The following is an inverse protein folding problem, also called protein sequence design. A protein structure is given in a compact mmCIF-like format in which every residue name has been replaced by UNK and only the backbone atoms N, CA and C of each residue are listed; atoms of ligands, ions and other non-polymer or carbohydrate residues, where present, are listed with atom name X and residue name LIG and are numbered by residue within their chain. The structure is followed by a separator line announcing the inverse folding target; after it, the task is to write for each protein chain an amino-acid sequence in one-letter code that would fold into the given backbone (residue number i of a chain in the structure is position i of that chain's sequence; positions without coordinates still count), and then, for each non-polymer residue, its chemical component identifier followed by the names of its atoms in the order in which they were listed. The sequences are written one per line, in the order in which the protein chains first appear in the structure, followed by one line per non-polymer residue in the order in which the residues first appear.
data_IF_032807311457
#
_entry.id   IF_032807311457
#
_cell.length_a   1.000
_cell.length_b   1.000
_cell.length_c   1.000
_cell.angle_alpha   90.00
_cell.angle_beta   90.00
_cell.angle_gamma   90.00
#
_symmetry.space_group_name_H-M   'P 1'
#
loop_
_entity.id
_entity.type
_entity.pdbx_description
1 polymer ?
#
# COMPACT_ATOMS: atom_id res chain seq x y z
N UNK A 1 7.14 6.38 -14.29
CA UNK A 1 8.57 7.16 -12.89
C UNK A 1 9.35 5.97 -13.07
N UNK A 2 8.81 4.30 -13.48
CA UNK A 2 10.00 3.36 -13.51
C UNK A 2 11.20 3.96 -13.66
N UNK A 3 12.51 3.61 -13.24
CA UNK A 3 13.85 3.34 -13.08
C UNK A 3 14.27 4.91 -13.29
N UNK A 4 13.38 5.85 -12.82
CA UNK A 4 14.07 6.97 -12.66
C UNK A 4 14.14 7.74 -11.57
N UNK A 5 13.70 6.65 -10.38
CA UNK A 5 14.18 7.32 -9.14
C UNK A 5 15.61 5.88 -8.97
N UNK A 6 16.36 5.99 -8.31
CA UNK A 6 17.17 4.92 -8.50
C UNK A 6 17.19 4.12 -6.52
N UNK A 7 17.76 3.08 -7.01
CA UNK A 7 17.48 2.62 -5.49
C UNK A 7 18.36 3.63 -4.27
N UNK A 8 17.61 3.65 -3.47
CA UNK A 8 18.38 4.33 -2.15
C UNK A 8 18.88 3.77 -0.73
N UNK A 9 19.67 4.25 -0.16
CA UNK A 9 19.89 4.01 1.05
C UNK A 9 19.42 4.36 1.91
N UNK A 10 18.44 4.90 2.19
CA UNK A 10 17.03 5.55 3.03
C UNK A 10 15.99 5.97 2.32
N UNK A 11 14.95 5.77 2.95
CA UNK A 11 13.32 6.56 2.78
C UNK A 11 13.50 7.66 2.47
N UNK A 12 14.04 8.51 3.24
CA UNK A 12 14.13 10.00 3.15
C UNK A 12 14.78 10.68 2.03
N UNK A 13 15.81 10.00 1.67
CA UNK A 13 16.40 10.21 0.66
C UNK A 13 15.76 10.06 -0.79
N UNK A 14 14.92 8.94 -0.90
CA UNK A 14 14.28 8.31 -2.01
C UNK A 14 13.23 9.17 -2.27
N UNK A 15 12.43 9.35 -1.08
CA UNK A 15 11.15 10.55 -0.89
C UNK A 15 11.48 11.61 -1.68
N UNK A 16 12.89 12.41 -1.31
CA UNK A 16 13.41 13.55 -1.94
C UNK A 16 13.86 14.03 -3.50
N UNK A 17 14.47 12.62 -4.01
CA UNK A 17 14.34 12.20 -4.99
C UNK A 17 13.04 12.41 -6.06
N UNK A 18 12.45 11.54 -5.33
CA UNK A 18 10.82 11.54 -5.84
C UNK A 18 10.30 12.86 -6.03
N UNK A 19 9.94 13.61 -4.96
CA UNK A 19 9.62 14.97 -4.64
C UNK A 19 10.13 15.74 -5.94
N UNK A 20 11.52 15.92 -5.78
CA UNK A 20 12.18 16.61 -6.76
C UNK A 20 11.78 16.37 -8.32
N UNK A 21 11.33 15.06 -8.81
CA UNK A 21 11.72 14.76 -9.90
C UNK A 21 10.03 14.97 -10.65
N UNK A 22 9.14 14.80 -9.55
CA UNK A 22 7.75 15.48 -9.93
C UNK A 22 7.59 16.89 -9.93
N UNK A 23 8.12 17.76 -9.22
CA UNK A 23 8.19 18.84 -9.21
C UNK A 23 8.62 19.42 -10.98
N UNK A 24 9.64 18.92 -11.51
CA UNK A 24 10.22 19.34 -12.60
C UNK A 24 9.68 18.48 -14.00
N UNK A 25 8.38 17.39 -13.43
CA UNK A 25 8.06 16.47 -14.94
C UNK A 25 6.26 17.38 -14.98
N UNK A 26 6.77 17.71 -16.31
CA UNK A 26 5.54 18.17 -17.03
C UNK A 26 5.23 16.96 -18.07
N UNK A 27 4.60 15.83 -17.51
CA UNK A 27 4.34 14.67 -18.10
C UNK A 27 2.82 14.10 -18.24
N UNK A 28 2.08 14.02 -19.45
CA UNK A 28 0.46 13.42 -19.19
C UNK A 28 0.68 11.96 -18.73
N UNK A 29 -0.02 11.49 -17.22
CA UNK A 29 0.57 10.37 -17.15
C UNK A 29 -0.63 9.11 -17.39
N UNK A 30 -1.28 9.71 -18.41
CA UNK A 30 -2.18 8.50 -18.75
C UNK A 30 -1.83 7.99 -19.39
N UNK A 31 -0.91 7.98 -20.52
CA UNK A 31 -0.16 6.63 -21.09
C UNK A 31 0.60 5.57 -20.26
N UNK A 32 1.28 6.62 -18.66
CA UNK A 32 2.04 5.50 -18.18
C UNK A 32 1.20 4.70 -17.19
N UNK A 33 -0.23 5.40 -16.71
CA UNK A 33 -1.24 4.14 -16.10
C UNK A 33 -2.00 3.34 -16.75
N UNK A 34 -2.20 3.91 -18.15
CA UNK A 34 -2.55 2.72 -18.92
C UNK A 34 -1.76 1.49 -19.08
N UNK A 35 -0.98 1.84 -19.22
CA UNK A 35 0.45 0.94 -19.51
C UNK A 35 0.58 0.22 -18.08
N UNK A 36 0.41 0.49 -17.31
CA UNK A 36 0.56 0.10 -15.75
C UNK A 36 -0.54 -1.08 -15.54
N UNK A 37 -1.74 -0.40 -15.75
CA UNK A 37 -2.90 -1.05 -15.51
C UNK A 37 -3.04 -2.48 -16.46
N UNK A 38 -2.40 -2.38 -17.77
CA UNK A 38 -2.29 -3.39 -18.59
C UNK A 38 -1.72 -4.70 -18.04
N UNK A 39 -0.37 -4.39 -17.40
CA UNK A 39 0.77 -4.60 -16.89
C UNK A 39 0.38 -5.75 -15.72
N UNK A 40 -0.42 -4.79 -14.82
CA UNK A 40 -1.02 -5.75 -13.72
C UNK A 40 -2.35 -6.55 -14.55
N UNK A 41 -3.00 -5.86 -15.09
CA UNK A 41 -3.70 -7.60 -15.47
C UNK A 41 -3.09 -8.53 -16.60
N UNK A 42 -2.17 -8.72 -17.12
CA UNK A 42 -1.46 -9.18 -17.95
C UNK A 42 -0.61 -10.18 -17.35
N UNK A 43 -0.19 -9.61 -16.15
CA UNK A 43 0.10 -10.82 -15.08
C UNK A 43 -0.85 -11.22 -13.76
N UNK A 44 -2.03 -11.37 -14.01
CA UNK A 44 -2.97 -11.84 -13.55
C UNK A 44 -3.37 -11.30 -12.57
N UNK A 45 -3.17 -9.63 -12.54
CA UNK A 45 -4.39 -9.06 -11.29
C UNK A 45 -5.71 -8.65 -11.64
N UNK A 46 -6.17 -8.80 -10.80
CA UNK A 46 -7.61 -8.59 -10.73
C UNK A 46 -8.62 -7.80 -9.89
N UNK A 47 -7.94 -7.04 -8.99
CA UNK A 47 -8.28 -6.25 -7.94
C UNK A 47 -7.07 -5.39 -7.76
N UNK A 48 -6.75 -4.05 -7.21
CA UNK A 48 -6.25 -3.35 -6.92
C UNK A 48 -6.43 -2.47 -5.75
N UNK A 49 -5.71 -2.34 -4.96
CA UNK A 49 -5.93 -1.09 -4.14
C UNK A 49 -4.67 -0.27 -4.47
N UNK A 50 -5.67 0.77 -5.11
CA UNK A 50 -4.62 2.23 -5.75
C UNK A 50 -4.72 3.36 -5.20
N UNK A 51 -3.49 3.53 -4.34
CA UNK A 51 -2.90 4.51 -3.31
C UNK A 51 -2.42 5.98 -4.14
N UNK A 52 -3.28 7.04 -4.57
CA UNK A 52 -2.64 7.61 -5.45
C UNK A 52 -3.58 9.58 -4.87
N UNK A 53 -2.20 10.35 -4.78
CA UNK A 53 -2.37 11.82 -4.62
C UNK A 53 -3.17 12.90 -5.36
N UNK A 54 -4.31 11.70 -6.36
CA UNK A 54 -4.82 12.28 -7.58
C UNK A 54 -6.31 11.01 -8.35
N UNK A 55 -7.19 11.72 -8.51
CA UNK A 55 -7.95 10.89 -9.36
C UNK A 55 -8.47 10.49 -10.85
N UNK A 56 -7.14 10.65 -11.17
CA UNK A 56 -6.46 10.54 -12.24
C UNK A 56 -6.68 9.17 -13.27
N UNK A 57 -6.18 8.31 -12.33
CA UNK A 57 -7.04 6.33 -12.69
C UNK A 57 -7.90 6.24 -12.34
N UNK A 58 -8.86 6.71 -12.12
CA UNK A 58 -10.22 6.36 -12.01
C UNK A 58 -11.17 5.93 -13.09
N UNK A 59 -10.78 6.48 -14.17
CA UNK A 59 -11.49 6.36 -15.94
C UNK A 59 -10.78 5.46 -16.13
N UNK A 60 -9.74 5.39 -16.55
CA UNK A 60 -8.66 4.28 -16.88
C UNK A 60 -9.02 2.46 -16.03
N UNK A 61 -9.37 2.56 -14.98
CA UNK A 61 -9.47 1.55 -13.99
C UNK A 61 -11.28 1.38 -14.32
N UNK A 62 -12.27 2.20 -14.52
CA UNK A 62 -13.22 2.16 -14.73
C UNK A 62 -13.26 1.02 -16.60
N UNK A 63 -12.46 1.57 -17.16
CA UNK A 63 -12.47 0.55 -18.24
C UNK A 63 -11.82 -0.47 -18.23
N UNK A 64 -10.63 -0.60 -17.33
CA UNK A 64 -9.89 -1.62 -17.81
C UNK A 64 -10.22 -3.06 -17.00
N UNK A 65 -11.33 -3.03 -16.88
CA UNK A 65 -12.25 -4.51 -16.53
C UNK A 65 -12.15 -5.22 -15.26
N UNK A 66 -10.71 -4.16 -14.79
CA UNK A 66 -10.10 -4.77 -13.31
C UNK A 66 -11.10 -3.71 -12.14
N UNK A 67 -11.36 -4.78 -10.89
CA UNK A 67 -12.27 -3.84 -9.98
C UNK A 67 -10.93 -3.25 -8.85
N UNK A 68 -11.55 -1.84 -8.18
CA UNK A 68 -10.43 -1.23 -7.42
C UNK A 68 -10.88 -0.75 -6.48
N UNK A 69 -9.98 -0.47 -5.25
CA UNK A 69 -10.32 1.02 -4.22
C UNK A 69 -9.00 1.65 -4.94
N UNK A 70 -9.46 3.17 -5.34
CA UNK A 70 -8.55 3.95 -4.73
C UNK A 70 -8.94 4.75 -3.15
N UNK A 71 -7.52 4.72 -3.15
CA UNK A 71 -7.20 5.34 -1.52
C UNK A 71 -6.76 6.84 -2.13
N UNK A 72 -7.66 7.73 -2.46
CA UNK A 72 -6.89 9.12 -2.68
C UNK A 72 -6.89 9.84 -1.17
N UNK A 73 -5.01 10.05 -1.19
CA UNK A 73 -4.31 10.32 -0.18
C UNK A 73 -4.44 11.79 0.14
N UNK A 74 -4.37 12.18 1.30
CA UNK A 74 -4.32 13.70 1.64
C UNK A 74 -3.11 13.44 2.03
N UNK A 75 -2.22 14.38 1.69
CA UNK A 75 -0.92 15.11 2.59
C UNK A 75 -1.05 16.42 3.05
N UNK A 76 -0.31 16.78 3.95
CA UNK A 76 -0.45 18.18 4.74
C UNK A 76 0.02 18.43 6.25
N UNK A 77 1.38 18.03 6.30
CA UNK A 77 1.79 18.05 7.97
C UNK A 77 1.35 18.98 8.47
N UNK A 78 1.09 20.36 7.77
CA UNK A 78 0.74 21.87 8.27
C UNK A 78 -0.65 22.09 7.82
N UNK A 79 -1.65 21.41 8.05
CA UNK A 79 -3.27 21.54 7.70
C UNK A 79 -3.40 21.78 9.17
N UNK A 80 -4.23 23.27 9.32
CA UNK A 80 -4.47 23.70 10.26
C UNK A 80 -6.51 23.66 10.77
N UNK A 81 -6.94 23.24 9.54
CA UNK A 81 -8.23 23.47 8.57
C UNK A 81 -8.63 22.33 8.06
N UNK A 82 -8.29 20.68 9.06
CA UNK A 82 -8.89 19.41 8.44
C UNK A 82 -10.49 19.06 7.39
N UNK A 83 -11.20 20.24 7.63
CA UNK A 83 -12.78 20.47 7.32
C UNK A 83 -12.44 20.63 6.01
N UNK A 84 -11.65 21.80 5.54
CA UNK A 84 -11.22 22.47 4.32
C UNK A 84 -10.73 21.57 3.29
N UNK A 85 -9.79 20.67 3.85
CA UNK A 85 -9.05 19.84 3.17
C UNK A 85 -9.98 18.52 3.12
N UNK A 86 -10.14 17.96 3.51
CA UNK A 86 -11.43 16.54 4.01
C UNK A 86 -12.48 17.16 2.37
N UNK A 87 -12.92 18.70 2.70
CA UNK A 87 -14.24 18.85 1.72
C UNK A 87 -13.56 18.99 0.22
N UNK A 88 -12.64 19.46 0.38
CA UNK A 88 -11.52 19.45 -0.66
C UNK A 88 -11.14 18.19 -1.67
N UNK A 89 -10.78 16.97 -0.89
CA UNK A 89 -10.35 15.95 -1.43
C UNK A 89 -12.28 14.87 -1.32
N UNK A 90 -12.95 15.36 -0.63
CA UNK A 90 -14.64 14.61 -1.37
C UNK A 90 -15.23 15.28 -2.17
N UNK A 91 -15.08 16.55 -2.96
CA UNK A 91 -15.49 17.17 -3.87
C UNK A 91 -14.49 16.30 -4.93
N UNK A 92 -13.33 16.05 -5.14
CA UNK A 92 -12.50 15.19 -6.17
C UNK A 92 -13.40 14.31 -6.41
N UNK A 93 -13.48 13.45 -5.24
CA UNK A 93 -14.76 11.92 -5.51
C UNK A 93 -15.93 12.52 -5.63
N UNK A 94 -16.73 12.99 -5.34
CA UNK A 94 -18.09 13.17 -5.71
C UNK A 94 -18.22 13.90 -7.26
N UNK A 95 -17.12 14.27 -7.74
CA UNK A 95 -17.16 14.78 -9.59
C UNK A 95 -17.23 13.87 -10.03
N UNK A 96 -16.45 12.19 -9.84
CA UNK A 96 -16.11 11.06 -10.52
C UNK A 96 -17.31 10.09 -10.95
N UNK A 97 -17.54 9.40 -11.92
CA UNK A 97 -18.38 8.75 -12.49
C UNK A 97 -18.99 7.56 -11.77
N UNK A 98 -19.73 7.21 -11.06
CA UNK A 98 -19.75 5.56 -10.50
C UNK A 98 -19.40 4.28 -11.03
N UNK A 99 -18.87 3.71 -10.40
CA UNK A 99 -18.44 2.62 -11.06
C UNK A 99 -18.88 1.15 -10.77
N UNK A 100 -19.23 -0.09 -10.71
CA UNK A 100 -19.72 -0.92 -9.95
C UNK A 100 -18.78 -1.70 -9.93
N UNK A 101 -17.48 -1.29 -10.16
CA UNK A 101 -16.05 -2.38 -9.95
C UNK A 101 -15.46 -1.12 -8.71
N UNK A 102 -15.31 0.05 -9.31
CA UNK A 102 -14.11 1.29 -8.35
C UNK A 102 -14.32 1.69 -7.29
N UNK A 103 -14.38 1.61 -6.43
CA UNK A 103 -14.55 2.43 -5.20
C UNK A 103 -13.10 3.54 -4.65
N UNK A 104 -13.95 4.55 -3.62
CA UNK A 104 -13.32 5.54 -3.95
C UNK A 104 -12.97 5.45 -2.10
N UNK A 105 -12.27 6.43 -1.50
CA UNK A 105 -12.30 6.82 -0.04
C UNK A 105 -10.76 7.91 -0.07
N UNK A 106 -11.06 8.53 0.92
CA UNK A 106 -10.30 9.28 1.26
C UNK A 106 -9.22 8.55 2.63
N UNK A 107 -8.18 9.12 2.55
CA UNK A 107 -7.50 8.30 3.31
C UNK A 107 -5.86 9.47 3.58
N UNK A 108 -4.94 9.65 5.29
CA UNK A 108 -4.39 9.59 5.22
C UNK A 108 -2.57 8.78 4.50
N UNK A 109 -1.91 9.67 4.38
CA UNK A 109 -0.77 9.49 3.03
C UNK A 109 0.36 8.37 4.59
N UNK A 110 0.81 9.25 5.13
CA UNK A 110 1.38 8.84 6.74
C UNK A 110 1.58 9.71 7.63
N UNK A 111 2.05 9.06 9.00
CA UNK A 111 2.59 10.17 10.42
C UNK A 111 3.20 11.41 10.19
N UNK A 112 4.37 10.86 9.00
CA UNK A 112 5.39 12.16 8.81
C UNK A 112 4.92 12.84 8.02
N UNK A 113 3.70 12.97 7.26
CA UNK A 113 2.88 13.78 6.01
C UNK A 113 2.15 14.24 6.34
N UNK A 114 1.27 13.93 7.45
CA UNK A 114 -0.26 14.26 7.82
C UNK A 114 -0.07 15.37 9.45
N UNK A 115 -0.58 16.21 9.13
CA UNK A 115 -1.44 16.74 10.29
C UNK A 115 -1.95 16.13 11.39
N UNK A 116 -1.52 15.92 12.56
CA UNK A 116 -2.30 15.69 13.67
C UNK A 116 -3.79 15.75 13.55
N UNK A 117 -4.43 17.22 13.31
CA UNK A 117 -5.63 17.24 13.35
C UNK A 117 -6.50 16.80 11.84
N UNK A 118 -5.83 15.90 11.04
CA UNK A 118 -5.99 15.76 9.75
C UNK A 118 -6.25 14.18 9.80
N UNK A 119 -5.19 13.79 10.75
CA UNK A 119 -5.63 11.98 10.68
C UNK A 119 -6.48 12.00 11.79
N UNK A 120 -6.76 12.62 12.58
CA UNK A 120 -8.46 12.49 13.81
C UNK A 120 -9.67 12.85 12.50
N UNK A 121 -9.23 13.83 11.82
CA UNK A 121 -10.56 14.04 11.13
C UNK A 121 -10.96 13.03 10.53
N UNK A 122 -9.73 12.01 8.89
CA UNK A 122 -9.52 11.27 8.03
C UNK A 122 -10.06 9.68 8.96
N UNK A 123 -9.98 9.72 10.32
CA UNK A 123 -10.05 8.28 10.69
C UNK A 123 -11.56 8.31 10.99
N UNK A 124 -12.05 9.60 11.06
CA UNK A 124 -13.50 9.76 11.55
C UNK A 124 -14.74 9.31 10.16
N UNK A 125 -14.06 9.86 8.88
CA UNK A 125 -14.28 10.49 7.88
C UNK A 125 -15.15 9.01 7.04
N UNK A 126 -14.71 8.15 7.03
CA UNK A 126 -15.37 6.65 6.11
C UNK A 126 -15.56 5.77 6.54
N UNK A 127 -16.48 5.86 7.94
CA UNK A 127 -17.00 4.59 8.82
C UNK A 127 -16.45 3.11 8.41
N UNK A 128 -17.27 3.06 7.20
CA UNK A 128 -17.70 1.73 6.47
C UNK A 128 -16.52 1.39 5.47
N UNK A 129 -15.55 2.16 5.18
CA UNK A 129 -14.21 2.35 4.09
C UNK A 129 -12.97 1.53 4.52
N UNK A 130 -12.21 0.68 3.67
CA UNK A 130 -11.01 0.66 4.47
C UNK A 130 -10.43 1.60 4.28
N UNK A 131 -9.56 2.02 5.00
CA UNK A 131 -8.35 2.76 5.32
C UNK A 131 -6.49 1.97 5.09
N UNK A 132 -6.39 3.06 4.23
CA UNK A 132 -4.91 2.67 4.32
C UNK A 132 -3.85 3.66 4.80
N UNK A 133 -2.85 3.68 5.00
CA UNK A 133 -1.71 4.37 5.72
C UNK A 133 -0.46 3.65 5.89
N UNK A 134 0.47 4.47 5.15
CA UNK A 134 2.10 3.82 5.44
C UNK A 134 2.31 4.45 6.78
N UNK A 135 2.95 2.95 7.25
CA UNK A 135 3.10 2.98 9.02
C UNK A 135 4.13 2.31 9.32
N UNK A 136 4.97 2.68 10.10
CA UNK A 136 6.34 2.34 10.55
C UNK A 136 7.37 1.65 9.40
N UNK A 137 7.24 2.49 8.03
CA UNK A 137 7.98 1.91 7.64
C UNK A 137 9.43 1.85 7.07
N UNK A 138 10.03 3.31 8.00
CA UNK A 138 11.16 3.42 8.14
C UNK A 138 12.21 3.54 9.51
N UNK A 139 13.02 3.57 9.67
CA UNK A 139 13.75 3.95 10.65
C UNK A 139 13.54 5.68 11.23
N UNK A 140 13.65 5.95 10.33
CA UNK A 140 13.48 7.36 10.16
C UNK A 140 12.27 8.07 10.68
N UNK A 141 10.61 7.28 10.02
CA UNK A 141 9.42 7.43 10.89
C UNK A 141 9.72 7.52 12.28
N UNK A 142 10.26 6.53 12.90
CA UNK A 142 10.02 5.89 14.63
C UNK A 142 10.54 6.68 14.90
N UNK A 143 11.98 7.66 14.41
CA UNK A 143 12.83 8.37 14.72
C UNK A 143 11.79 10.21 15.12
N UNK A 144 11.72 10.49 14.22
CA UNK A 144 10.89 11.31 13.66
C UNK A 144 9.54 11.57 15.25
N UNK A 145 8.89 10.30 15.49
CA UNK A 145 7.54 10.19 15.76
C UNK A 145 7.97 10.04 17.14
N UNK A 146 9.25 9.69 17.89
CA UNK A 146 9.86 9.49 19.19
C UNK A 146 10.27 10.78 19.78
N UNK A 147 11.32 11.56 19.03
CA UNK A 147 11.63 12.26 18.98
C UNK A 147 11.63 13.85 18.14
N UNK A 148 10.97 13.81 17.45
CA UNK A 148 10.47 15.33 16.51
C UNK A 148 11.60 15.64 15.33
N UNK A 149 12.71 14.68 16.12
CA UNK A 149 14.00 15.29 14.44
C UNK A 149 13.94 14.44 13.80
N UNK A 150 15.51 13.71 12.69
CA UNK A 150 15.83 13.52 12.01
C UNK A 150 15.72 13.90 10.67
N UNK A 151 15.54 12.88 9.81
CA UNK A 151 15.97 13.34 8.61
C UNK A 151 14.53 13.40 7.38
N UNK A 152 13.13 13.19 8.16
CA UNK A 152 11.85 13.39 7.85
C UNK A 152 11.91 15.12 7.88
N UNK A 153 12.70 15.73 9.15
CA UNK A 153 12.62 16.95 9.56
C UNK A 153 13.17 17.87 8.66
N UNK A 154 14.41 17.22 7.48
CA UNK A 154 14.20 18.37 6.68
C UNK A 154 13.83 18.15 5.19
N UNK A 155 12.99 17.31 5.01
CA UNK A 155 12.29 16.86 3.59
C UNK A 155 11.25 17.48 4.19
N UNK A 156 10.75 17.57 5.10
CA UNK A 156 9.51 18.59 5.63
C UNK A 156 9.84 20.04 5.26
N UNK A 157 11.56 20.65 5.50
CA UNK A 157 11.61 21.69 5.65
C UNK A 157 11.95 22.04 4.21
N UNK A 158 12.41 21.28 3.54
CA UNK A 158 12.64 21.18 2.03
C UNK A 158 11.71 21.90 1.24
N UNK A 159 10.37 20.99 1.54
CA UNK A 159 9.29 21.46 0.94
C UNK A 159 8.37 22.13 1.19
N UNK A 160 8.74 23.28 2.64
CA UNK A 160 8.41 24.15 2.85
C UNK A 160 7.17 23.96 4.03
N UNK A 161 6.55 22.59 3.85
CA UNK A 161 5.68 21.64 5.24
C UNK A 161 5.63 21.92 6.64
N UNK A 162 6.95 22.18 6.99
CA UNK A 162 7.46 22.23 8.61
C UNK A 162 6.54 22.79 9.45
N UNK A 163 6.11 22.32 10.48
CA UNK A 163 4.84 22.82 11.53
C UNK A 163 5.87 23.00 12.87
N UNK A 164 6.30 24.25 13.18
CA UNK A 164 7.21 24.15 14.14
C UNK A 164 6.08 24.12 15.68
N UNK A 165 5.00 24.41 15.31
CA UNK A 165 3.62 24.17 17.06
C UNK A 165 3.58 22.34 16.29
N UNK A 166 4.05 21.62 16.21
CA UNK A 166 3.57 19.87 16.14
C UNK A 166 4.93 19.57 17.36
N UNK A 167 4.17 18.82 18.32
CA UNK A 167 5.46 18.36 18.88
C UNK A 167 5.19 16.47 18.66
N UNK A 168 6.07 16.01 19.20
CA UNK A 168 6.39 14.55 18.40
C UNK A 168 5.43 13.99 19.74
N UNK A 169 4.81 12.74 18.87
CA UNK A 169 4.06 11.98 20.07
C UNK A 169 4.97 11.55 21.48
N UNK A 170 6.07 11.38 20.98
CA UNK A 170 6.75 10.55 21.94
C UNK A 170 6.55 8.76 22.06
N UNK A 171 6.15 8.15 21.01
CA UNK A 171 5.38 6.75 20.58
C UNK A 171 5.99 6.33 19.39
N UNK A 172 5.97 4.67 19.29
CA UNK A 172 5.82 4.16 18.30
C UNK A 172 4.56 4.68 17.46
N UNK A 173 4.51 4.29 15.91
CA UNK A 173 3.52 4.52 15.25
C UNK A 173 2.11 3.70 15.09
N UNK A 174 2.02 2.67 15.81
CA UNK A 174 0.96 1.78 16.15
C UNK A 174 0.03 2.27 17.77
N UNK A 175 0.83 2.84 18.22
CA UNK A 175 0.42 3.73 19.61
C UNK A 175 -0.03 5.13 19.53
N UNK A 176 0.70 5.72 18.21
CA UNK A 176 0.20 7.20 17.57
C UNK A 176 -0.98 7.50 17.19
N UNK A 177 -1.32 6.31 15.88
CA UNK A 177 -2.76 5.81 15.40
C UNK A 177 -3.50 5.33 16.10
N UNK A 178 -3.41 4.19 17.34
CA UNK A 178 -4.08 4.21 18.12
C UNK A 178 -5.16 5.68 18.76
N UNK A 179 -4.03 6.16 19.93
CA UNK A 179 -4.64 7.36 20.11
C UNK A 179 -5.36 8.10 19.43
N UNK A 180 -5.51 8.58 17.67
CA UNK A 180 -5.76 9.39 17.32
C UNK A 180 -7.02 8.33 16.76
N UNK A 181 -7.42 7.39 16.78
CA UNK A 181 -8.91 6.69 16.84
C UNK A 181 -8.66 5.72 15.46
N UNK A 182 -7.60 6.09 14.34
CA UNK A 182 -7.11 5.11 13.09
C UNK A 182 -6.83 3.66 13.40
N UNK A 183 -6.71 3.14 14.25
CA UNK A 183 -6.59 1.40 14.67
C UNK A 183 -8.28 1.25 14.82
N UNK A 184 -8.16 0.12 13.44
CA UNK A 184 -9.42 -0.46 13.43
C UNK A 184 -8.94 -1.96 12.76
N UNK A 185 -10.40 -3.05 12.64
CA UNK A 185 -10.15 -3.70 11.51
C UNK A 185 -10.20 -3.17 9.85
N UNK A 186 -10.65 -2.27 9.95
CA UNK A 186 -10.79 -1.44 8.25
C UNK A 186 -8.96 -1.07 8.03
N UNK A 187 -8.38 -0.82 8.87
CA UNK A 187 -6.86 -0.32 8.62
C UNK A 187 -6.44 -1.04 7.72
N UNK A 188 -5.34 -0.64 6.88
CA UNK A 188 -4.58 -1.60 6.00
C UNK A 188 -3.37 -0.35 6.31
N UNK A 189 -2.53 -1.26 7.21
CA UNK A 189 -1.23 -0.56 7.83
C UNK A 189 -0.17 -1.27 6.81
N UNK A 190 0.12 -0.29 5.99
CA UNK A 190 1.34 -0.36 4.67
C UNK A 190 2.54 -0.41 4.97
N UNK A 191 3.39 -1.30 4.87
CA UNK A 191 4.97 -1.76 4.32
C UNK A 191 5.08 -2.62 6.39
N UNK A 192 5.03 -1.60 7.47
CA UNK A 192 5.30 -2.35 8.26
C UNK A 192 6.78 -2.71 8.96
N UNK A 193 8.01 -2.31 8.15
CA UNK A 193 8.98 -2.76 8.19
C UNK A 193 9.70 -2.77 9.54
N UNK A 194 9.57 -1.39 10.51
CA UNK A 194 10.01 -1.00 11.67
C UNK A 194 9.25 -1.32 12.89
N UNK A 195 7.82 -1.88 12.89
CA UNK A 195 7.44 -2.28 13.82
C UNK A 195 8.06 -3.44 15.05
N UNK A 196 7.74 -3.10 15.80
CA UNK A 196 7.90 -4.28 17.33
C UNK A 196 6.78 -5.46 17.33
N UNK A 197 7.04 -6.37 18.30
CA UNK A 197 6.47 -7.11 18.25
C UNK A 197 5.14 -7.06 19.03
N UNK A 198 4.90 -6.30 19.62
CA UNK A 198 4.14 -5.43 20.77
C UNK A 198 2.93 -4.39 19.50
N UNK A 199 3.42 -3.82 18.77
CA UNK A 199 2.59 -3.04 17.86
C UNK A 199 1.79 -4.09 16.60
N UNK A 200 2.99 -5.00 16.16
CA UNK A 200 2.33 -6.18 15.50
C UNK A 200 0.83 -6.59 16.26
N UNK A 201 1.73 -7.08 17.40
CA UNK A 201 0.43 -7.85 18.15
C UNK A 201 -0.94 -6.60 18.44
N UNK A 202 -0.99 -5.23 18.78
CA UNK A 202 -1.99 -4.51 18.32
C UNK A 202 -2.92 -4.89 17.28
N UNK A 203 -2.12 -4.70 16.09
CA UNK A 203 -2.69 -4.61 14.71
C UNK A 203 -3.35 -5.54 14.64
N UNK A 204 -2.82 -6.72 14.92
CA UNK A 204 -3.53 -8.26 14.98
C UNK A 204 -4.60 -8.06 15.84
N UNK A 205 -4.88 -7.69 17.71
CA UNK A 205 -6.12 -7.99 17.87
C UNK A 205 -7.01 -6.92 17.41
N UNK A 206 -6.62 -5.53 17.00
CA UNK A 206 -7.58 -4.84 16.19
C UNK A 206 -8.37 -5.44 14.90
N UNK A 207 -7.97 -6.40 14.67
CA UNK A 207 -8.17 -7.06 13.28
C UNK A 207 -7.87 -6.41 12.10
N UNK A 208 -6.72 -5.54 11.94
CA UNK A 208 -6.21 -4.30 11.07
C UNK A 208 -5.62 -5.68 10.00
N UNK A 209 -5.16 -5.59 8.74
CA UNK A 209 -4.44 -6.28 7.93
C UNK A 209 -2.95 -5.24 7.04
N UNK A 210 -2.01 -6.09 7.87
CA UNK A 210 -0.52 -5.91 7.24
C UNK A 210 -0.64 -5.76 5.75
N UNK A 211 -0.04 -4.72 5.62
CA UNK A 211 0.23 -4.95 3.77
C UNK A 211 1.70 -5.15 3.83
N UNK A 212 2.52 -5.86 2.75
CA UNK A 212 3.84 -5.68 2.89
C UNK A 212 3.80 -5.43 1.39
N UNK A 213 5.30 -4.59 0.86
CA UNK A 213 5.87 -4.07 -0.08
C UNK A 213 7.23 -4.92 -0.19
N UNK A 214 7.66 -5.79 -0.16
CA UNK A 214 9.38 -6.05 0.11
C UNK A 214 9.91 -5.75 -0.80
N UNK A 215 9.67 -5.40 -2.68
CA UNK A 215 10.43 -5.10 -3.11
C UNK A 215 10.77 -3.95 -2.91
N UNK A 216 9.75 -2.79 -2.82
CA UNK A 216 9.30 -1.37 -2.98
C UNK A 216 10.86 -1.20 -1.44
N UNK A 217 10.58 -2.00 -0.40
CA UNK A 217 11.28 -1.76 0.52
C UNK A 217 12.66 -1.83 0.83
N UNK A 218 12.93 -3.21 0.07
CA UNK A 218 14.59 -2.67 -0.54
C UNK A 218 15.12 -1.84 -1.61
N UNK A 219 14.35 -1.21 -2.38
CA UNK A 219 14.08 -0.57 -3.33
C UNK A 219 14.43 1.31 -2.76
N UNK A 220 13.69 1.73 -2.13
CA UNK A 220 13.38 2.86 -1.39
C UNK A 220 14.59 3.06 -0.11
N UNK A 221 15.11 1.66 0.61
CA UNK A 221 16.25 1.93 1.52
C UNK A 221 14.95 1.64 3.24
N UNK A 222 14.05 1.31 2.80
CA UNK A 222 13.08 0.99 4.14
C UNK A 222 13.42 0.21 5.23
N UNK A 223 14.27 -0.68 4.41
CA UNK A 223 14.56 -1.79 5.48
C UNK A 223 14.29 -2.85 4.51
N UNK A 224 15.06 -4.44 5.54
CA UNK A 224 14.39 -5.85 4.90
C UNK A 224 12.88 -5.76 6.00
N UNK A 225 11.22 -6.00 5.56
CA UNK A 225 10.38 -6.51 6.07
C UNK A 225 10.70 -7.61 7.26
N UNK A 226 9.94 -7.63 8.10
CA UNK A 226 10.07 -9.61 9.15
C UNK A 226 8.84 -9.92 8.75
N UNK A 227 9.28 -10.14 7.78
CA UNK A 227 7.75 -11.23 6.81
C UNK A 227 7.15 -12.66 7.89
N UNK A 228 8.34 -13.26 8.70
CA UNK A 228 8.14 -14.32 9.52
C UNK A 228 7.21 -13.56 10.48
N UNK A 229 7.50 -12.41 10.96
CA UNK A 229 6.77 -11.90 12.38
C UNK A 229 5.47 -11.64 11.95
N UNK A 230 5.47 -11.18 10.75
CA UNK A 230 3.78 -10.75 10.38
C UNK A 230 2.85 -11.82 10.05
N UNK A 231 3.64 -12.89 9.70
CA UNK A 231 2.99 -14.43 9.91
C UNK A 231 2.43 -14.92 11.14
N UNK A 232 3.41 -14.29 12.06
CA UNK A 232 3.39 -15.24 12.93
C UNK A 232 2.64 -14.15 14.31
N UNK A 233 2.05 -13.13 14.01
CA UNK A 233 1.59 -11.97 14.99
C UNK A 233 0.05 -12.56 14.88
N UNK A 234 -0.69 -13.22 13.83
CA UNK A 234 -1.94 -13.35 13.99
C UNK A 234 -2.75 -12.52 13.52
N UNK A 235 -2.14 -11.18 12.42
CA UNK A 235 -3.10 -10.46 11.90
C UNK A 235 -3.19 -11.30 10.31
N UNK A 236 -4.03 -10.55 9.74
CA UNK A 236 -4.36 -11.02 8.25
C UNK A 236 -3.03 -10.04 7.51
N UNK A 237 -1.90 -10.79 6.42
CA UNK A 237 -1.22 -10.20 5.79
C UNK A 237 -1.70 -9.86 4.17
N UNK A 238 -1.45 -9.03 3.63
CA UNK A 238 -1.83 -8.90 2.78
C UNK A 238 -0.88 -8.65 1.73
N UNK A 239 -0.51 -8.82 0.25
CA UNK A 239 0.84 -8.34 -0.33
C UNK A 239 0.46 -7.02 -1.47
N UNK A 240 1.08 -5.93 -1.56
CA UNK A 240 1.38 -5.15 -2.44
C UNK A 240 2.76 -5.06 -3.07
N UNK A 241 2.45 -4.15 -4.56
CA UNK A 241 3.90 -3.87 -5.10
C UNK A 241 4.51 -2.57 -4.90
N UNK A 242 3.82 -1.71 -4.46
CA UNK A 242 4.22 -0.68 -4.30
C UNK A 242 3.88 0.03 -5.62
N UNK A 243 4.60 1.40 -5.87
CA UNK A 243 4.36 2.10 -7.10
C UNK A 243 5.90 1.90 -8.55
N UNK A 244 5.75 1.75 -9.25
CA UNK A 244 6.42 1.43 -10.49
C UNK A 244 7.80 2.79 -10.23
N UNK A 245 7.43 3.65 -9.53
CA UNK A 245 8.99 4.38 -8.95
C UNK A 245 9.85 3.49 -7.98
N UNK A 246 8.86 2.44 -6.49
CA UNK A 246 10.29 1.63 -6.44
C UNK A 246 9.98 -0.08 -6.26
N UNK A 247 9.57 -0.18 -7.61
CA UNK A 247 9.27 -1.67 -8.26
C UNK A 247 9.61 -1.74 -9.64
N UNK A 248 10.31 -3.03 -9.74
CA UNK A 248 10.20 -2.82 -11.62
C UNK A 248 9.55 -3.71 -12.24
N UNK A 249 8.25 -4.16 -11.48
CA UNK A 249 6.94 -4.63 -11.99
C UNK A 249 6.07 -4.53 -10.97
N UNK A 250 5.02 -4.47 -11.74
CA UNK A 250 3.61 -4.73 -10.86
C UNK A 250 2.78 -6.26 -10.62
N UNK A 251 4.26 -7.43 -11.34
CA UNK A 251 3.87 -8.65 -11.42
C UNK A 251 3.36 -9.56 -9.92
N UNK A 252 2.80 -9.75 -8.94
CA UNK A 252 2.05 -10.43 -7.56
C UNK A 252 3.14 -11.34 -7.90
N UNK A 253 3.39 -11.98 -8.66
CA UNK A 253 4.44 -13.52 -8.89
C UNK A 253 5.75 -12.89 -8.49
N UNK A 254 6.01 -11.77 -8.33
CA UNK A 254 7.57 -11.53 -8.14
C UNK A 254 7.37 -10.90 -6.49
N UNK A 255 6.39 -10.30 -6.52
CA UNK A 255 6.31 -9.95 -4.72
C UNK A 255 6.41 -10.98 -4.12
N UNK A 256 5.34 -12.27 -4.34
CA UNK A 256 5.06 -13.54 -3.85
C UNK A 256 6.74 -13.98 -3.46
N UNK A 257 7.48 -14.21 -4.55
CA UNK A 257 9.27 -14.57 -4.46
C UNK A 257 10.14 -13.92 -3.61
N UNK A 258 9.68 -12.90 -3.53
CA UNK A 258 10.27 -11.53 -2.39
C UNK A 258 10.10 -12.07 -1.08
N UNK A 259 8.27 -12.13 -0.74
CA UNK A 259 8.08 -12.63 0.15
C UNK A 259 8.50 -14.40 0.71
N UNK A 260 8.87 -15.31 -0.26
CA UNK A 260 8.92 -16.41 0.08
C UNK A 260 10.23 -16.16 0.29
N UNK A 261 11.45 -15.70 -0.50
CA UNK A 261 12.53 -15.53 -0.42
C UNK A 261 12.72 -14.93 1.17
N UNK A 262 12.37 -14.36 1.97
CA UNK A 262 12.42 -13.09 2.85
C UNK A 262 11.91 -14.36 4.16
N UNK A 263 11.21 -15.46 3.86
CA UNK A 263 10.43 -15.88 4.99
C UNK A 263 9.95 -17.28 4.46
N UNK A 264 10.70 -18.59 4.36
CA UNK A 264 11.52 -19.64 3.78
C UNK A 264 10.12 -20.63 4.24
N UNK A 265 10.14 -20.05 5.92
CA UNK A 265 9.25 -21.05 7.15
C UNK A 265 7.66 -20.64 6.78
N UNK A 266 7.40 -19.88 5.89
CA UNK A 266 5.58 -19.60 5.63
C UNK A 266 5.28 -20.48 4.96
N UNK A 267 4.17 -21.72 4.97
CA UNK A 267 3.86 -22.30 3.86
C UNK A 267 3.34 -21.37 2.63
N UNK A 268 3.38 -21.96 2.22
CA UNK A 268 2.93 -21.56 0.67
C UNK A 268 1.37 -21.33 0.18
N UNK A 269 0.48 -22.12 0.27
CA UNK A 269 -0.87 -21.46 0.68
C UNK A 269 -1.13 -20.25 1.39
N UNK A 270 0.01 -19.94 2.40
CA UNK A 270 -0.41 -19.04 3.02
C UNK A 270 -0.03 -17.10 2.69
N UNK A 271 0.83 -17.77 1.44
CA UNK A 271 1.61 -16.33 0.54
C UNK A 271 0.39 -16.58 -0.13
N UNK A 272 -0.35 -17.82 -0.62
CA UNK A 272 -0.65 -17.55 -2.07
C UNK A 272 -2.27 -16.80 -1.49
N UNK A 273 -3.01 -16.97 -0.58
CA UNK A 273 -3.74 -16.82 0.66
C UNK A 273 -3.96 -15.21 0.38
N UNK A 274 -2.25 -14.57 1.21
CA UNK A 274 -2.24 -13.14 1.04
C UNK A 274 -2.13 -12.27 -0.16
N UNK A 275 -2.01 -13.05 -1.63
CA UNK A 275 -2.22 -12.34 -2.76
C UNK A 275 -3.31 -12.37 -3.61
N UNK A 276 -4.09 -13.11 -2.93
CA UNK A 276 -5.79 -13.77 -3.44
C UNK A 276 -6.76 -12.93 -2.36
N UNK A 277 -7.12 -14.05 -1.46
CA UNK A 277 -8.15 -13.42 -0.84
C UNK A 277 -8.08 -12.73 1.26
N UNK A 278 -6.52 -12.91 1.28
CA UNK A 278 -6.68 -11.91 2.34
C UNK A 278 -6.60 -10.46 1.69
N UNK A 279 -5.92 -10.35 0.28
CA UNK A 279 -6.17 -8.88 -0.37
C UNK A 279 -7.66 -8.85 -0.46
N UNK A 280 -8.55 -9.25 -1.06
CA UNK A 280 -9.58 -9.23 -1.14
C UNK A 280 -10.30 -8.89 -0.53
N UNK A 281 -10.56 -9.19 0.88
CA UNK A 281 -10.84 -9.45 2.02
C UNK A 281 -10.56 -8.10 2.69
N UNK A 282 -9.26 -7.76 2.40
CA UNK A 282 -8.68 -5.98 3.02
C UNK A 282 -9.19 -5.05 2.12
N UNK A 283 -9.36 -5.34 0.88
CA UNK A 283 -10.50 -3.85 -0.47
C UNK A 283 -11.94 -4.22 -0.28
N UNK A 284 -12.22 -5.29 1.15
CA UNK A 284 -13.52 -5.41 1.03
C UNK A 284 -14.47 -6.14 -0.24
N UNK A 285 -13.76 -6.28 -0.65
CA UNK A 285 -14.54 -7.71 -2.25
C UNK A 285 -14.30 -9.26 -1.67
N UNK A 286 -15.55 -9.43 -1.29
CA UNK A 286 -15.85 -10.39 -0.98
C UNK A 286 -16.09 -11.76 -1.48
N UNK A 287 -16.63 -11.33 -2.87
CA UNK A 287 -17.01 -11.72 -3.67
C UNK A 287 -15.40 -12.29 -5.13
N UNK A 288 -14.51 -12.21 -4.58
CA UNK A 288 -13.24 -12.34 -5.34
C UNK A 288 -12.38 -13.17 -4.31
N UNK A 289 -11.21 -13.01 -4.73
CA UNK A 289 -10.21 -14.21 -4.23
C UNK A 289 -10.21 -15.36 -4.05
N UNK A 290 -11.25 -15.93 -3.92
CA UNK A 290 -11.06 -17.48 -4.21
C UNK A 290 -12.08 -18.44 -5.28
N UNK A 291 -11.75 -19.37 -5.52
CA UNK A 291 -12.70 -19.97 -6.37
C UNK A 291 -13.95 -21.34 -5.72
N UNK A 292 -14.64 -20.50 -5.44
CA UNK A 292 -15.83 -21.33 -4.59
C UNK A 292 -17.71 -20.70 -5.25
N UNK A 293 -18.81 -21.57 -5.37
CA UNK A 293 -20.06 -21.30 -6.04
C UNK A 293 -20.28 -19.60 -5.14
N UNK A 294 -21.08 -18.84 -5.80
CA UNK A 294 -20.98 -17.22 -5.68
C UNK A 294 -20.44 -16.40 -6.03
N UNK A 295 -18.82 -16.77 -5.93
CA UNK A 295 -17.83 -15.44 -6.13
C UNK A 295 -17.86 -15.65 -7.85
N UNK A 296 -16.77 -14.30 -8.12
CA UNK A 296 -16.93 -13.85 -9.46
C UNK A 296 -15.93 -14.54 -9.97
N UNK A 297 -16.21 -15.39 -11.32
CA UNK A 297 -14.89 -15.99 -12.01
C UNK A 297 -13.85 -15.02 -12.71
N UNK A 298 -12.87 -14.90 -11.46
CA UNK A 298 -11.87 -13.92 -11.99
C UNK A 298 -10.28 -15.17 -12.01
N UNK A 299 -10.73 -15.78 -13.41
CA UNK A 299 -9.48 -17.22 -13.00
C UNK A 299 -8.56 -17.06 -13.93
N UNK A 300 -7.38 -17.71 -13.49
CA UNK A 300 -6.41 -17.78 -14.13
C UNK A 300 -5.85 -19.28 -14.27
N UNK A 301 -4.71 -19.66 -15.33
CA UNK A 301 -4.61 -20.78 -15.61
C UNK A 301 -2.85 -19.76 -15.91
N UNK A 302 -1.89 -20.80 -14.83
CA UNK A 302 -0.48 -21.32 -14.93
C UNK A 302 -0.11 -22.10 -15.42
N UNK A 303 0.87 -22.12 -16.88
CA UNK A 303 1.89 -23.27 -17.56
C UNK A 303 2.88 -23.59 -16.26
N UNK A 304 2.34 -24.69 -16.18
CA UNK A 304 3.74 -25.87 -15.27
C UNK A 304 4.90 -26.35 -16.27
N UNK A 305 6.29 -26.22 -15.45
CA UNK A 305 6.71 -27.25 -16.77
C UNK A 305 6.77 -28.70 -15.62
N UNK A 306 7.28 -29.62 -16.81
CA UNK A 306 7.43 -31.27 -16.34
C UNK A 306 7.62 -31.45 -15.12
N UNK A 307 7.34 -32.06 -13.80
CA UNK A 307 7.86 -32.23 -12.98
C UNK A 307 7.85 -31.80 -11.88
N UNK A 308 6.58 -30.85 -11.54
CA UNK A 308 6.12 -30.22 -10.28
C UNK A 308 5.44 -30.74 -9.49
N UNK A 309 5.84 -31.11 -8.71
CA UNK A 309 5.42 -31.81 -7.91
C UNK A 309 4.19 -31.14 -6.54
N UNK A 310 4.79 -29.97 -6.39
CA UNK A 310 4.34 -29.02 -5.12
C UNK A 310 3.94 -27.41 -5.97
N UNK A 311 2.64 -27.59 -6.61
CA UNK A 311 2.32 -26.33 -7.20
C UNK A 311 2.31 -25.18 -6.37
N UNK A 312 1.94 -24.79 -5.02
CA UNK A 312 2.15 -23.81 -4.54
C UNK A 312 3.23 -23.08 -4.32
N UNK A 313 4.03 -24.41 -3.86
CA UNK A 313 5.88 -23.68 -3.81
C UNK A 313 5.88 -23.46 -5.07
N UNK A 314 5.37 -23.92 -6.33
CA UNK A 314 5.91 -23.19 -7.64
C UNK A 314 5.58 -21.81 -7.88
N UNK A 315 4.60 -21.57 -7.69
CA UNK A 315 3.84 -20.69 -7.84
C UNK A 315 4.28 -19.06 -6.88
N UNK A 316 4.62 -19.77 -5.89
CA UNK A 316 5.07 -18.26 -4.68
C UNK A 316 7.01 -18.09 -5.05
N UNK A 317 7.22 -19.06 -5.98
CA UNK A 317 8.99 -18.55 -6.63
C UNK A 317 8.97 -17.64 -7.24
N UNK A 318 7.74 -17.23 -7.85
CA UNK A 318 8.12 -16.25 -8.85
C UNK A 318 7.15 -17.09 -10.74
N UNK A 319 6.29 -16.51 -11.55
CA UNK A 319 5.93 -17.11 -12.60
C UNK A 319 5.93 -16.11 -13.30
N UNK A 320 6.26 -16.38 -14.47
CA UNK A 320 6.71 -14.97 -15.78
C UNK A 320 5.38 -14.86 -16.20
N UNK A 321 5.25 -13.50 -16.72
CA UNK A 321 4.16 -13.49 -17.57
C UNK A 321 3.51 -14.22 -18.55
N UNK A 322 4.61 -14.69 -19.12
CA UNK A 322 4.37 -15.51 -20.58
C UNK A 322 3.71 -16.86 -19.97
N UNK A 323 3.65 -17.77 -18.90
CA UNK A 323 2.66 -18.64 -18.15
C UNK A 323 1.81 -18.36 -17.65
N UNK A 324 0.89 -17.05 -17.53
CA UNK A 324 -0.11 -16.81 -16.86
C UNK A 324 -1.13 -16.67 -18.36
N UNK A 325 -1.96 -16.76 -18.05
CA UNK A 325 -3.33 -16.32 -18.87
C UNK A 325 -4.62 -16.45 -18.21
N UNK A 326 -5.39 -15.78 -18.53
CA UNK A 326 -7.25 -15.57 -18.37
C UNK A 326 -7.82 -16.94 -18.92
N UNK A 327 -8.94 -17.31 -17.78
CA UNK A 327 -10.22 -18.65 -18.46
C UNK A 327 -11.03 -17.98 -18.82
#
# INVERSE_FOLDING_TARGET
MRGLVPQCGSMPEWASGLISLRRHSVVDPLPAIESAIAEASATGTTLIGDVANTTVTHGPLARSGLSAVIFLELLGFRVDEPATAIQAGQAQLDALTESPTVRTTLVPHAPYSVSTPLLVALGAHSPDRPVSIHLGESAAEVEFLQTGGGPWCEVLDAVGASNPAWQAPRSGPVDYIERLGLLSSRLLAVHCVQLTDVELTQLARAGATIVTCPRSNEWTGAGVPPIARFYGCGARVAIGTDSLASAESLNMFDEMAAVRRLAPGVPAARILRSATLDGAAALGFDDLGAIAPGKRSALLSVRLPPGIDDVEEYLVRGVPASDVSWL
#
